data_IF_153199209301
#
_entry.id   IF_153199209301
#
_cell.length_a   1.000
_cell.length_b   1.000
_cell.length_c   1.000
_cell.angle_alpha   90.00
_cell.angle_beta   90.00
_cell.angle_gamma   90.00
#
_symmetry.space_group_name_H-M   'P 1'
#
loop_
_entity.id
_entity.type
_entity.pdbx_description
1 polymer ?
#
# COMPACT_ATOMS: atom_id res chain seq x y z
N UNK A 1 7.51 25.39 23.61
CA UNK A 1 6.55 24.21 22.96
C UNK A 1 5.27 24.05 22.78
N UNK A 2 4.80 23.94 22.01
CA UNK A 2 3.24 24.07 21.72
C UNK A 2 2.69 22.82 21.40
N UNK A 3 1.69 22.38 21.36
CA UNK A 3 0.55 20.99 21.04
C UNK A 3 -0.58 21.63 20.10
N UNK A 4 -0.54 20.96 18.99
CA UNK A 4 -2.14 21.26 18.30
C UNK A 4 -3.25 20.55 18.81
N UNK A 5 -3.16 19.90 19.92
CA UNK A 5 -4.15 19.06 20.55
C UNK A 5 -3.33 18.20 21.98
N UNK A 6 -4.21 17.98 23.01
CA UNK A 6 -3.95 17.48 24.07
C UNK A 6 -2.96 18.71 25.03
N UNK A 7 -2.44 18.25 26.10
CA UNK A 7 -2.33 18.74 26.96
C UNK A 7 -0.39 18.55 26.73
N UNK A 8 0.73 19.57 26.68
CA UNK A 8 1.75 18.93 27.61
C UNK A 8 2.22 19.13 28.92
N UNK A 9 3.31 18.16 29.12
CA UNK A 9 3.89 18.54 30.93
C UNK A 9 4.80 19.29 30.73
N UNK A 10 5.38 19.23 31.78
CA UNK A 10 6.79 20.30 31.88
C UNK A 10 8.00 20.03 31.27
N UNK A 11 8.40 20.60 30.33
CA UNK A 11 9.91 20.53 29.59
C UNK A 11 10.64 20.94 30.39
N UNK A 12 11.53 19.45 30.43
CA UNK A 12 12.49 18.57 30.89
C UNK A 12 13.57 19.06 30.23
N UNK A 13 15.23 19.89 30.68
CA UNK A 13 16.21 19.70 29.69
C UNK A 13 17.21 18.57 30.36
N UNK A 14 17.75 17.60 29.66
CA UNK A 14 18.64 16.63 29.47
C UNK A 14 19.83 17.03 29.24
N UNK A 15 20.55 17.99 28.57
CA UNK A 15 21.71 18.26 27.94
C UNK A 15 21.46 18.42 26.68
N UNK A 16 22.71 18.65 26.44
CA UNK A 16 23.31 18.57 24.91
C UNK A 16 21.93 18.83 23.39
N UNK A 17 21.21 19.90 23.82
CA UNK A 17 20.13 20.29 23.29
C UNK A 17 19.13 19.22 23.33
N UNK A 18 18.61 18.32 24.31
CA UNK A 18 17.72 17.35 24.20
C UNK A 18 16.91 17.75 25.64
N UNK A 19 15.23 17.75 25.10
CA UNK A 19 14.58 17.89 25.72
C UNK A 19 13.42 16.91 25.74
N UNK A 20 12.90 16.68 27.02
CA UNK A 20 11.59 15.43 27.63
C UNK A 20 10.79 16.36 27.98
N UNK A 21 9.39 15.91 27.45
CA UNK A 21 7.86 16.58 27.89
C UNK A 21 7.66 15.27 27.35
N UNK A 22 6.44 15.14 28.17
CA UNK A 22 4.77 14.54 27.82
C UNK A 22 3.76 14.85 27.64
N UNK A 23 3.45 14.33 26.22
CA UNK A 23 1.77 14.99 25.74
C UNK A 23 0.60 13.68 26.47
N UNK A 24 -0.04 14.52 27.25
CA UNK A 24 -1.20 13.68 27.27
C UNK A 24 -2.83 14.13 26.87
N UNK A 25 -2.66 12.68 25.60
CA UNK A 25 -3.79 12.88 24.55
C UNK A 25 -5.05 13.16 24.92
N UNK A 26 -6.00 14.10 24.76
CA UNK A 26 -7.54 13.53 24.48
C UNK A 26 -8.11 12.75 23.97
N UNK A 27 -7.74 11.81 22.53
CA UNK A 27 -8.21 11.18 21.69
C UNK A 27 -6.99 10.33 20.81
N UNK A 28 -7.17 9.70 20.56
CA UNK A 28 -6.59 8.96 18.73
C UNK A 28 -6.12 9.81 17.94
N UNK A 29 -5.48 9.69 17.15
CA UNK A 29 -4.80 10.69 16.14
C UNK A 29 -3.86 11.22 16.11
N UNK A 30 -3.48 12.39 15.43
CA UNK A 30 -2.47 13.30 14.93
C UNK A 30 -2.22 14.74 16.17
N UNK A 31 -0.91 14.60 16.92
CA UNK A 31 -0.57 15.32 18.21
C UNK A 31 0.67 15.96 17.51
N UNK A 32 0.62 17.05 16.70
CA UNK A 32 1.48 17.81 16.26
C UNK A 32 2.00 18.76 17.15
N UNK A 33 3.25 18.47 17.74
CA UNK A 33 3.97 19.80 18.89
C UNK A 33 4.92 20.58 17.70
N UNK A 34 5.19 21.73 18.06
CA UNK A 34 5.88 22.25 17.73
C UNK A 34 6.88 22.82 19.15
N UNK A 35 8.31 22.61 18.29
CA UNK A 35 9.16 23.48 19.35
C UNK A 35 9.82 24.85 18.75
N UNK A 36 9.71 26.21 19.57
CA UNK A 36 10.44 26.94 18.57
C UNK A 36 11.26 27.88 19.81
N UNK A 37 12.14 28.75 18.95
CA UNK A 37 13.62 29.39 19.69
C UNK A 37 13.97 30.17 18.42
N UNK A 38 14.59 31.35 19.10
CA UNK A 38 14.68 32.31 18.37
C UNK A 38 14.52 32.82 17.27
N UNK A 39 12.88 32.67 17.43
CA UNK A 39 12.11 32.74 15.55
C UNK A 39 12.07 31.50 14.99
N UNK A 40 12.76 30.49 15.22
CA UNK A 40 12.96 29.44 14.20
C UNK A 40 11.89 28.18 15.40
N UNK A 41 11.33 27.25 14.23
CA UNK A 41 10.43 26.59 14.92
C UNK A 41 10.71 25.08 14.01
N UNK A 42 10.34 23.78 14.98
CA UNK A 42 10.74 22.80 14.12
C UNK A 42 9.28 21.66 14.76
N UNK A 43 8.93 20.78 13.80
CA UNK A 43 7.79 20.07 14.28
C UNK A 43 8.07 18.98 14.15
N UNK A 44 7.01 18.48 14.77
CA UNK A 44 6.65 16.70 15.25
C UNK A 44 5.41 16.29 15.10
N UNK A 45 4.91 15.36 14.36
CA UNK A 45 3.66 14.81 14.85
C UNK A 45 3.50 12.93 15.76
N UNK A 46 3.49 13.31 16.77
CA UNK A 46 3.03 11.92 17.66
C UNK A 46 2.18 11.16 17.07
N UNK A 47 1.71 10.04 16.63
CA UNK A 47 0.48 9.50 16.69
C UNK A 47 0.18 8.94 17.75
N UNK A 48 -1.02 8.74 18.03
CA UNK A 48 -1.61 8.73 19.42
C UNK A 48 -2.91 7.09 18.63
N UNK A 49 -2.26 6.28 18.62
CA UNK A 49 -3.27 4.68 18.56
C UNK A 49 -3.92 4.44 19.58
N UNK A 50 -5.08 3.00 19.06
CA UNK A 50 -5.75 2.65 19.89
C UNK A 50 -5.17 1.54 21.00
N UNK A 51 -4.03 1.34 20.44
CA UNK A 51 -2.64 0.22 20.88
C UNK A 51 -1.66 0.50 20.25
N UNK A 52 -0.53 -0.06 21.38
CA UNK A 52 0.82 -0.01 20.57
C UNK A 52 1.64 -1.26 21.46
N UNK A 53 2.28 -1.92 20.91
CA UNK A 53 2.94 -3.03 21.55
C UNK A 53 4.31 -2.85 22.62
N UNK A 54 4.00 -2.99 23.46
CA UNK A 54 5.39 -2.65 24.96
C UNK A 54 6.32 -2.60 24.15
N UNK A 55 6.87 -3.49 23.21
CA UNK A 55 8.21 -3.85 22.38
C UNK A 55 8.55 -2.78 21.50
N UNK A 56 7.76 -1.59 21.08
CA UNK A 56 7.72 -0.49 20.29
C UNK A 56 7.88 1.10 20.96
N UNK A 57 8.49 1.79 19.92
CA UNK A 57 8.44 2.95 20.78
C UNK A 57 7.11 3.57 20.53
N UNK A 58 6.91 5.38 20.86
CA UNK A 58 5.77 6.36 20.12
C UNK A 58 5.63 6.31 18.75
N UNK A 59 4.56 6.29 17.85
CA UNK A 59 4.47 5.85 16.23
C UNK A 59 4.95 7.89 16.32
N UNK A 60 4.94 7.60 14.99
CA UNK A 60 5.17 9.01 14.81
C UNK A 60 4.58 9.13 13.29
N UNK A 61 4.55 10.51 12.76
CA UNK A 61 3.84 10.58 11.11
C UNK A 61 5.46 10.56 10.48
N UNK A 62 5.39 10.07 9.25
CA UNK A 62 6.29 10.39 8.55
C UNK A 62 6.56 11.93 8.17
N UNK A 63 8.06 12.25 8.47
CA UNK A 63 8.32 13.29 7.88
C UNK A 63 8.67 13.77 6.62
N UNK A 64 8.57 14.78 5.52
CA UNK A 64 8.93 15.20 4.61
C UNK A 64 7.80 15.90 3.63
N UNK A 65 8.10 15.32 2.19
CA UNK A 65 7.12 15.41 1.32
C UNK A 65 5.97 13.93 0.87
N UNK A 66 5.82 12.71 2.09
CA UNK A 66 5.82 11.99 1.96
C UNK A 66 4.02 12.40 2.73
N UNK A 67 3.46 12.72 3.37
CA UNK A 67 2.07 12.91 4.18
C UNK A 67 1.46 14.56 3.61
N UNK A 68 1.08 14.26 2.54
CA UNK A 68 0.28 15.14 1.75
C UNK A 68 -0.94 15.06 1.82
N UNK A 69 -2.29 16.05 1.13
CA UNK A 69 -3.52 15.75 1.24
C UNK A 69 -3.79 15.03 -0.52
N UNK A 70 -4.68 13.78 -0.55
CA UNK A 70 -4.93 13.11 -1.49
C UNK A 70 -5.25 11.45 -0.91
N UNK A 71 -5.19 10.53 -1.61
CA UNK A 71 -5.23 9.40 -1.46
C UNK A 71 -3.39 8.79 -1.09
N UNK A 72 -3.13 8.39 0.15
CA UNK A 72 -1.61 7.53 0.22
C UNK A 72 -1.92 6.39 1.05
N UNK A 73 -1.36 5.61 -0.04
CA UNK A 73 -1.65 4.15 0.38
C UNK A 73 0.00 3.19 -0.23
N UNK A 74 0.12 2.34 -0.14
CA UNK A 74 0.92 1.52 -0.42
C UNK A 74 2.47 1.65 0.16
N UNK A 75 2.63 2.22 1.42
CA UNK A 75 3.69 2.72 2.49
C UNK A 75 4.72 1.60 2.04
N UNK A 76 6.04 1.57 1.65
CA UNK A 76 6.33 0.51 1.50
C UNK A 76 8.12 1.26 1.35
N UNK A 77 8.70 0.68 2.03
CA UNK A 77 10.75 1.18 2.90
C UNK A 77 11.31 0.24 2.17
N UNK A 78 12.53 0.61 1.23
CA UNK A 78 13.55 0.00 1.13
C UNK A 78 14.18 -0.96 2.31
N UNK A 79 14.84 -2.15 2.26
CA UNK A 79 15.24 -2.37 3.53
C UNK A 79 16.16 -1.70 4.17
N UNK A 80 17.23 -0.81 3.97
CA UNK A 80 18.12 -0.24 4.17
C UNK A 80 17.70 1.31 4.72
N UNK A 81 15.94 1.28 4.78
CA UNK A 81 15.53 2.41 4.73
C UNK A 81 15.63 3.95 4.34
N UNK A 82 16.71 3.92 2.90
CA UNK A 82 16.92 5.07 1.82
C UNK A 82 15.77 5.70 1.57
N UNK A 83 14.84 4.86 1.04
CA UNK A 83 14.09 5.25 0.38
C UNK A 83 12.30 4.66 0.50
N UNK A 84 11.69 5.59 1.03
CA UNK A 84 10.36 5.24 1.16
C UNK A 84 9.02 5.86 -0.07
N UNK A 85 8.40 4.75 -0.66
CA UNK A 85 7.36 4.95 -1.61
C UNK A 85 5.42 4.80 -1.28
N UNK A 86 4.67 5.58 -1.64
CA UNK A 86 3.57 5.68 -1.61
C UNK A 86 2.85 5.55 -2.71
N UNK A 87 1.80 5.21 -2.48
CA UNK A 87 0.64 5.24 -3.97
C UNK A 87 0.09 6.52 -3.84
N UNK A 88 -0.13 7.27 -4.47
CA UNK A 88 -0.66 8.37 -4.14
C UNK A 88 -1.82 8.47 -5.96
N UNK A 89 -2.78 9.36 -5.43
CA UNK A 89 -3.56 9.93 -6.36
C UNK A 89 -4.40 11.33 -5.67
N UNK A 90 -4.53 12.08 -6.37
CA UNK A 90 -4.99 13.62 -6.19
C UNK A 90 -6.84 13.30 -5.79
N UNK A 91 -6.91 12.58 -5.04
CA UNK A 91 -8.40 12.35 -5.12
C UNK A 91 -8.89 11.94 -3.80
N UNK A 92 -9.82 11.90 -3.24
CA UNK A 92 -10.40 11.23 -1.33
C UNK A 92 -10.51 10.12 -1.95
N UNK A 93 -9.86 9.21 -0.75
CA UNK A 93 -10.39 7.86 -1.00
C UNK A 93 -11.43 7.30 -0.67
N UNK A 94 -12.56 8.58 0.52
CA UNK A 94 -13.97 8.21 0.13
C UNK A 94 -15.27 8.63 -0.97
N UNK A 95 -14.21 9.12 -2.14
CA UNK A 95 -14.96 9.01 -2.90
C UNK A 95 -15.48 7.94 -3.89
N UNK A 96 -14.33 6.78 -3.47
CA UNK A 96 -15.39 5.14 -4.00
C UNK A 96 -16.24 4.76 -3.18
N UNK A 97 -16.09 5.03 -2.02
CA UNK A 97 -17.34 4.79 -0.77
C UNK A 97 -18.49 5.32 -1.51
N UNK A 98 -18.34 6.83 -1.86
CA UNK A 98 -20.02 7.63 -2.01
C UNK A 98 -20.43 7.03 -3.46
N UNK A 99 -18.95 6.77 -4.43
CA UNK A 99 -19.47 6.10 -6.13
C UNK A 99 -20.59 5.19 -5.70
N UNK A 100 -19.86 4.18 -4.93
CA UNK A 100 -20.82 2.87 -4.67
C UNK A 100 -22.14 2.69 -3.64
N UNK A 101 -21.82 4.12 -2.97
CA UNK A 101 -23.22 4.11 -2.43
C UNK A 101 -24.76 4.62 -2.93
N UNK A 102 -25.48 3.82 -2.56
CA UNK A 102 -26.97 4.07 -2.93
C UNK A 102 -27.01 5.62 -3.27
N UNK A 103 -27.86 5.88 -4.65
CA UNK A 103 -29.04 7.21 -4.53
C UNK A 103 -29.50 7.90 -3.60
N UNK A 104 -30.13 6.68 -3.02
CA UNK A 104 -31.32 7.49 -1.73
C UNK A 104 -30.99 7.70 -0.48
N UNK A 105 -29.34 7.25 -0.76
CA UNK A 105 -28.48 7.50 0.88
C UNK A 105 -27.19 8.59 0.65
N UNK A 106 -27.69 9.39 -0.81
CA UNK A 106 -26.46 10.76 -1.14
C UNK A 106 -25.24 10.04 -2.19
N UNK A 107 -25.04 8.96 -2.63
CA UNK A 107 -24.43 8.08 -3.00
C UNK A 107 -24.47 8.30 -5.12
N UNK A 108 -23.68 7.24 -5.40
CA UNK A 108 -23.12 8.02 -7.06
C UNK A 108 -24.43 6.02 -7.78
N UNK A 109 -24.50 5.53 -6.79
CA UNK A 109 -24.92 4.38 -7.23
C UNK A 109 -24.74 3.05 -8.19
N UNK A 110 -23.14 3.55 -8.00
CA UNK A 110 -22.28 2.88 -9.15
C UNK A 110 -22.24 3.36 -10.66
N UNK A 111 -22.83 4.54 -10.39
CA UNK A 111 -23.08 5.03 -11.93
C UNK A 111 -23.32 6.60 -11.58
N UNK A 112 -22.36 6.76 -12.38
CA UNK A 112 -22.45 8.41 -12.19
C UNK A 112 -23.26 8.93 -13.18
N UNK A 113 -23.63 8.81 -14.44
CA UNK A 113 -24.63 8.91 -15.26
C UNK A 113 -25.74 8.54 -15.58
N UNK A 114 -26.24 7.52 -15.17
CA UNK A 114 -27.50 6.85 -14.58
C UNK A 114 -28.23 6.86 -13.03
N UNK A 115 -29.91 7.32 -13.31
CA UNK A 115 -30.47 7.59 -14.27
C UNK A 115 -30.19 9.08 -14.70
N UNK A 116 -29.65 9.92 -13.41
CA UNK A 116 -29.22 11.16 -14.03
C UNK A 116 -27.93 11.38 -13.42
N UNK A 117 -27.08 12.71 -14.45
CA UNK A 117 -25.70 13.16 -14.07
C UNK A 117 -25.62 13.11 -12.20
N UNK A 118 -24.92 12.07 -11.41
CA UNK A 118 -24.34 12.54 -10.44
C UNK A 118 -23.04 13.70 -10.19
N UNK A 119 -23.28 14.37 -9.25
CA UNK A 119 -21.94 15.36 -9.38
C UNK A 119 -21.63 15.67 -7.46
N UNK A 120 -20.61 15.58 -7.37
CA UNK A 120 -19.98 15.97 -5.83
C UNK A 120 -18.48 16.07 -5.84
N UNK A 121 -18.00 17.16 -4.99
CA UNK A 121 -16.88 17.68 -5.03
C UNK A 121 -15.61 16.60 -4.36
N UNK A 122 -16.03 15.39 -4.00
CA UNK A 122 -15.14 14.06 -3.76
C UNK A 122 -14.98 13.61 -5.16
N UNK A 123 -16.15 13.63 -5.70
CA UNK A 123 -15.86 12.98 -7.26
C UNK A 123 -15.75 13.91 -8.34
N UNK A 124 -15.75 14.73 -8.38
CA UNK A 124 -15.85 15.97 -9.57
C UNK A 124 -14.12 16.70 -9.85
N UNK A 125 -13.63 16.73 -8.24
CA UNK A 125 -12.62 17.84 -7.92
C UNK A 125 -11.21 16.93 -7.12
N UNK A 126 -9.90 17.13 -7.71
CA UNK A 126 -9.06 16.77 -6.92
C UNK A 126 -8.63 17.52 -5.95
N UNK A 127 -7.95 16.83 -4.79
CA UNK A 127 -7.78 17.19 -3.68
C UNK A 127 -5.67 17.30 -3.12
N UNK A 128 -5.54 18.06 -2.92
CA UNK A 128 -3.66 17.78 -2.43
C UNK A 128 -3.19 18.50 -3.32
N UNK A 129 -1.71 17.96 -3.56
CA UNK A 129 -0.56 18.41 -4.66
C UNK A 129 -0.76 17.42 -6.06
N UNK A 130 -0.92 18.30 -6.93
CA UNK A 130 -0.75 17.70 -8.15
C UNK A 130 0.22 18.30 -9.16
N UNK A 131 1.23 18.42 -8.56
CA UNK A 131 2.58 19.45 -8.81
C UNK A 131 3.70 19.40 -8.45
N UNK A 132 5.20 19.46 -8.44
CA UNK A 132 6.14 19.48 -7.78
C UNK A 132 5.77 20.60 -6.63
N UNK A 133 6.71 20.51 -5.27
CA UNK A 133 7.84 19.66 -5.34
C UNK A 133 7.21 17.89 -5.07
N UNK A 134 6.36 18.23 -4.42
CA UNK A 134 5.50 16.36 -3.56
C UNK A 134 5.31 15.37 -5.10
N UNK A 135 4.64 16.19 -5.84
CA UNK A 135 4.00 15.15 -6.71
C UNK A 135 4.38 15.65 -8.58
N UNK A 136 5.80 15.27 -8.33
CA UNK A 136 6.70 15.69 -10.17
C UNK A 136 6.29 15.12 -10.59
N UNK A 137 5.70 15.79 -12.23
CA UNK A 137 5.24 14.64 -12.93
C UNK A 137 4.22 13.87 -13.30
N UNK A 138 3.23 14.32 -12.19
CA UNK A 138 1.89 13.77 -12.13
C UNK A 138 1.00 13.82 -13.35
N UNK A 139 0.61 12.28 -13.91
CA UNK A 139 -0.18 11.85 -15.11
C UNK A 139 -1.26 13.38 -15.19
N UNK A 140 -1.72 13.89 -15.86
CA UNK A 140 -2.93 14.97 -15.38
C UNK A 140 -3.49 14.57 -17.06
N UNK A 141 -3.56 13.38 -17.71
CA UNK A 141 -4.84 13.19 -19.16
C UNK A 141 -6.59 13.10 -18.29
N UNK A 142 -6.60 13.22 -17.27
CA UNK A 142 -7.66 13.11 -16.25
C UNK A 142 -8.36 14.15 -15.56
N UNK A 143 -7.49 15.18 -15.56
CA UNK A 143 -7.70 16.35 -14.63
C UNK A 143 -7.37 17.79 -15.48
N UNK A 144 -8.27 19.05 -15.65
CA UNK A 144 -8.12 20.12 -15.72
C UNK A 144 -7.97 21.12 -14.38
N UNK A 145 -6.94 21.56 -14.13
CA UNK A 145 -6.94 22.38 -13.17
C UNK A 145 -7.54 21.40 -12.10
N UNK A 146 -8.51 21.73 -11.09
CA UNK A 146 -8.62 20.95 -10.07
C UNK A 146 -10.25 20.25 -10.35
N UNK A 147 -10.63 19.88 -11.56
CA UNK A 147 -11.58 19.38 -12.60
C UNK A 147 -10.94 18.08 -12.20
N UNK A 148 -11.87 17.29 -12.39
CA UNK A 148 -12.15 15.62 -12.81
C UNK A 148 -12.67 15.26 -14.32
N UNK A 149 -12.01 15.29 -15.21
CA UNK A 149 -12.35 15.05 -16.78
C UNK A 149 -13.48 13.45 -16.54
N UNK A 150 -13.29 12.55 -15.98
CA UNK A 150 -14.39 11.96 -16.12
C UNK A 150 -14.35 11.07 -17.63
N UNK A 151 -13.28 10.87 -18.00
CA UNK A 151 -12.65 10.33 -18.94
C UNK A 151 -11.28 8.88 -19.06
N UNK A 152 -11.02 8.54 -20.28
CA UNK A 152 -9.23 7.69 -20.37
C UNK A 152 -9.05 8.22 -21.58
N UNK A 153 -7.70 8.51 -21.91
CA UNK A 153 -7.06 8.10 -22.77
C UNK A 153 -6.85 7.02 -23.85
N UNK A 154 -6.32 5.95 -22.39
CA UNK A 154 -6.09 5.17 -22.78
C UNK A 154 -6.96 3.95 -23.53
N UNK A 155 -8.18 4.21 -22.85
CA UNK A 155 -9.86 3.37 -23.37
C UNK A 155 -10.04 3.93 -24.53
N UNK A 156 -9.72 5.42 -25.01
CA UNK A 156 -10.73 6.56 -26.00
C UNK A 156 -11.66 6.63 -25.40
N UNK A 157 -12.38 7.04 -23.94
CA UNK A 157 -12.93 7.59 -23.60
C UNK A 157 -13.02 8.74 -23.61
N UNK A 158 -13.66 9.71 -24.06
CA UNK A 158 -14.64 11.35 -23.80
C UNK A 158 -14.45 11.83 -22.64
N UNK A 159 -14.49 12.82 -22.46
CA UNK A 159 -14.56 14.09 -21.78
C UNK A 159 -16.00 13.68 -21.16
N UNK A 160 -16.31 13.38 -19.58
CA UNK A 160 -17.59 13.22 -18.78
C UNK A 160 -17.85 12.30 -19.80
N UNK A 161 -17.69 11.22 -20.32
CA UNK A 161 -18.41 9.74 -20.76
C UNK A 161 -17.73 8.39 -20.30
N UNK A 162 -17.20 8.64 -18.47
CA UNK A 162 -17.17 7.14 -18.32
C UNK A 162 -18.53 7.20 -17.13
N UNK A 163 -18.82 5.95 -16.91
CA UNK A 163 -19.99 6.09 -15.93
C UNK A 163 -19.41 5.55 -14.83
N UNK A 164 -18.14 4.96 -14.38
CA UNK A 164 -17.17 4.65 -13.33
C UNK A 164 -16.31 5.81 -12.53
N UNK A 165 -16.55 5.89 -11.60
CA UNK A 165 -15.17 6.72 -10.52
C UNK A 165 -14.12 5.82 -11.06
N UNK A 166 -12.89 5.96 -11.52
CA UNK A 166 -11.49 5.30 -11.86
C UNK A 166 -10.45 6.05 -11.03
N UNK A 167 -10.09 5.52 -9.96
CA UNK A 167 -8.76 6.25 -9.57
C UNK A 167 -7.87 6.14 -10.29
N UNK A 168 -7.12 7.43 -10.06
CA UNK A 168 -5.79 7.84 -10.65
C UNK A 168 -5.08 7.51 -9.54
N UNK A 169 -3.91 6.76 -9.91
CA UNK A 169 -2.45 6.54 -9.34
C UNK A 169 -1.26 6.51 -9.53
N UNK A 170 -0.49 6.96 -8.70
CA UNK A 170 1.34 6.92 -9.29
C UNK A 170 2.08 6.36 -7.59
N UNK A 171 2.84 5.55 -8.31
CA UNK A 171 4.13 5.26 -7.11
C UNK A 171 5.01 6.26 -6.55
N UNK A 172 4.99 7.26 -5.98
CA UNK A 172 6.03 8.48 -5.40
C UNK A 172 7.32 7.56 -4.39
N UNK A 173 8.46 8.07 -4.55
CA UNK A 173 9.78 7.44 -4.06
C UNK A 173 10.09 8.66 -3.66
N UNK A 174 10.58 8.92 -1.95
CA UNK A 174 11.27 9.72 -1.69
C UNK A 174 12.67 9.00 -1.02
N UNK A 175 13.74 10.07 -1.27
CA UNK A 175 15.00 9.56 -0.68
C UNK A 175 14.95 10.43 1.25
N UNK A 176 15.90 9.75 1.68
CA UNK A 176 15.80 9.77 3.61
C UNK A 176 17.02 10.85 3.33
N UNK A 177 16.64 11.98 3.78
CA UNK A 177 17.21 13.11 4.07
C UNK A 177 18.57 12.85 5.55
N UNK A 178 19.35 13.31 5.85
CA UNK A 178 20.21 13.69 7.03
C UNK A 178 19.93 13.89 8.15
N UNK A 179 18.60 14.51 8.29
CA UNK A 179 17.77 14.65 9.31
C UNK A 179 16.49 13.64 9.69
N UNK A 180 16.49 13.00 8.64
CA UNK A 180 15.44 11.80 8.35
C UNK A 180 14.12 11.81 8.14
N UNK A 181 14.31 13.20 7.08
CA UNK A 181 12.64 13.40 6.52
C UNK A 181 13.06 12.71 5.50
N UNK A 182 12.12 12.21 4.62
CA UNK A 182 11.56 11.80 3.01
C UNK A 182 11.35 12.90 2.21
N UNK A 183 12.60 13.38 1.58
CA UNK A 183 12.33 14.37 0.45
C UNK A 183 12.93 13.50 -1.20
N UNK A 184 13.11 14.75 -2.14
CA UNK A 184 13.34 14.31 -3.57
C UNK A 184 12.77 13.49 -3.99
N UNK A 185 11.38 13.66 -4.16
CA UNK A 185 10.36 12.62 -4.71
C UNK A 185 10.70 12.43 -6.28
N UNK A 186 10.36 11.11 -6.38
CA UNK A 186 10.19 10.63 -7.98
C UNK A 186 9.31 9.89 -8.47
N UNK A 187 9.02 9.30 -9.34
CA UNK A 187 7.27 8.52 -9.50
C UNK A 187 8.40 7.16 -10.15
N UNK A 188 7.42 5.83 -9.89
CA UNK A 188 7.47 4.70 -10.43
C UNK A 188 6.16 4.81 -11.00
N UNK A 189 5.83 4.77 -12.63
CA UNK A 189 4.32 3.99 -13.27
C UNK A 189 4.30 3.47 -14.35
N UNK A 190 3.53 3.34 -15.07
CA UNK A 190 3.22 2.30 -16.08
C UNK A 190 2.85 4.09 -16.94
N UNK A 191 3.84 3.92 -17.86
CA UNK A 191 3.29 5.19 -18.96
C UNK A 191 1.84 4.67 -19.93
N UNK A 192 0.79 5.10 -19.36
CA UNK A 192 -0.68 4.78 -20.29
C UNK A 192 -1.28 5.85 -20.66
N UNK A 193 -0.65 6.69 -21.98
CA UNK A 193 -1.29 7.93 -22.12
C UNK A 193 -1.70 8.86 -21.21
N UNK A 194 -0.34 9.06 -20.31
CA UNK A 194 -1.30 10.10 -19.29
C UNK A 194 -2.16 10.46 -18.43
N UNK A 195 -2.80 8.59 -18.29
CA UNK A 195 -4.23 8.78 -17.37
C UNK A 195 -3.64 8.47 -16.14
N UNK A 196 -2.55 7.57 -15.75
CA UNK A 196 -2.71 6.96 -14.30
C UNK A 196 -3.72 6.30 -13.69
N UNK A 197 -4.40 5.06 -15.01
CA UNK A 197 -5.14 3.83 -14.45
C UNK A 197 -4.64 2.49 -14.67
N UNK A 198 -3.17 2.34 -15.02
CA UNK A 198 -2.97 1.44 -15.03
C UNK A 198 -1.78 1.59 -13.50
N UNK A 199 -2.80 1.21 -13.12
CA UNK A 199 -2.32 0.83 -10.96
C UNK A 199 -1.49 -0.32 -10.52
N UNK A 200 -0.23 -0.28 -10.46
CA UNK A 200 0.17 -1.48 -9.77
C UNK A 200 0.11 -1.07 -8.82
N UNK A 201 -0.12 -2.50 -7.56
CA UNK A 201 0.11 -2.38 -6.19
C UNK A 201 0.88 -2.73 -5.22
N UNK A 202 1.10 -2.58 -3.90
CA UNK A 202 2.02 -3.70 -3.31
C UNK A 202 3.37 -3.85 -3.70
N UNK A 203 4.04 -2.59 -3.33
CA UNK A 203 5.68 -2.45 -3.57
C UNK A 203 6.19 -2.86 -2.95
N UNK A 204 7.45 -4.04 -3.44
CA UNK A 204 8.15 -4.43 -2.52
C UNK A 204 9.89 -4.43 -2.98
N UNK A 205 10.63 -4.83 -2.48
CA UNK A 205 12.52 -4.22 -2.94
C UNK A 205 13.39 -5.06 -2.39
N UNK A 206 14.28 -5.57 -3.10
CA UNK A 206 15.46 -5.93 -2.82
C UNK A 206 16.70 -5.27 -3.35
N UNK A 207 17.30 -4.35 -2.45
CA UNK A 207 18.74 -3.69 -2.64
C UNK A 207 19.82 -4.43 -3.35
N UNK A 208 19.99 -3.84 -4.74
CA UNK A 208 21.42 -4.79 -5.83
C UNK A 208 22.49 -3.84 -5.67
N UNK A 209 22.84 -2.55 -4.41
CA UNK A 209 23.27 -1.79 -4.17
C UNK A 209 23.58 -0.52 -4.59
N UNK A 210 23.69 0.69 -3.63
CA UNK A 210 23.81 2.17 -4.02
C UNK A 210 22.28 2.42 -4.09
N UNK A 211 21.99 3.04 -5.17
CA UNK A 211 20.41 3.49 -5.56
C UNK A 211 19.69 1.94 -6.60
N UNK A 212 20.49 1.17 -6.82
CA UNK A 212 19.66 0.10 -7.40
C UNK A 212 19.14 -1.06 -6.82
N UNK A 213 17.85 -1.29 -7.22
CA UNK A 213 16.86 -2.25 -6.45
C UNK A 213 16.01 -3.38 -7.84
N UNK A 214 15.68 -4.04 -7.20
CA UNK A 214 14.90 -5.23 -7.50
C UNK A 214 13.26 -4.92 -7.12
N UNK A 215 12.42 -4.72 -7.91
CA UNK A 215 11.35 -3.59 -7.44
C UNK A 215 10.56 -5.15 -7.63
N UNK A 216 9.53 -5.50 -6.75
CA UNK A 216 7.88 -6.30 -7.44
C UNK A 216 6.80 -5.70 -7.40
N UNK A 217 5.50 -6.04 -7.78
CA UNK A 217 4.41 -5.29 -7.73
C UNK A 217 3.49 -6.13 -8.00
N UNK A 218 2.29 -5.95 -7.75
CA UNK A 218 1.36 -6.41 -8.46
C UNK A 218 -0.05 -5.76 -9.58
N UNK A 219 -0.09 -6.51 -10.77
CA UNK A 219 -0.60 -5.82 -11.64
C UNK A 219 -1.74 -6.62 -12.71
N UNK A 220 -3.11 -6.36 -12.64
CA UNK A 220 -4.01 -6.89 -13.43
C UNK A 220 -3.37 -6.50 -15.13
N UNK A 221 -2.92 -7.05 -15.97
CA UNK A 221 -2.11 -6.26 -17.20
C UNK A 221 -3.14 -6.82 -17.91
N UNK A 222 -4.04 -5.79 -18.63
CA UNK A 222 -5.13 -5.85 -19.71
C UNK A 222 -4.48 -6.39 -21.24
N UNK A 223 -3.10 -6.25 -21.59
CA UNK A 223 -2.17 -6.69 -22.22
C UNK A 223 -1.55 -8.01 -22.22
N UNK A 224 -1.43 -8.60 -21.31
CA UNK A 224 -1.22 -9.79 -20.98
C UNK A 224 -1.95 -10.78 -22.29
N UNK A 225 -1.03 -11.72 -22.81
CA UNK A 225 -1.40 -12.59 -23.62
C UNK A 225 -1.50 -14.24 -22.68
N UNK A 226 -1.37 -14.04 -21.22
CA UNK A 226 -1.08 -15.31 -20.27
C UNK A 226 -2.38 -15.59 -20.10
N UNK A 227 -2.62 -17.05 -20.17
CA UNK A 227 -4.05 -17.32 -19.81
C UNK A 227 -3.20 -18.96 -19.16
N UNK A 228 -4.36 -19.06 -18.11
CA UNK A 228 -4.32 -20.38 -16.79
C UNK A 228 -5.08 -21.65 -17.43
N UNK A 229 -4.13 -22.49 -16.98
CA UNK A 229 -5.05 -23.90 -16.54
C UNK A 229 -5.36 -23.91 -15.72
N UNK A 230 -7.20 -23.76 -15.07
CA UNK A 230 -7.36 -23.65 -14.16
C UNK A 230 -8.25 -24.87 -13.60
N UNK A 231 -8.16 -25.97 -14.09
CA UNK A 231 -9.16 -26.77 -13.80
C UNK A 231 -7.66 -28.27 -14.42
N UNK A 232 -6.50 -27.80 -14.97
CA UNK A 232 -5.60 -28.63 -15.29
C UNK A 232 -5.93 -30.01 -16.23
N UNK A 233 -6.65 -29.35 -17.30
CA UNK A 233 -7.25 -30.34 -18.21
C UNK A 233 -6.36 -29.83 -19.43
N UNK A 234 -5.50 -29.10 -19.48
CA UNK A 234 -4.07 -29.52 -20.47
C UNK A 234 -5.02 -27.72 -21.40
N UNK A 235 -6.02 -26.77 -21.42
CA UNK A 235 -6.28 -25.69 -21.37
C UNK A 235 -6.35 -24.50 -21.01
N UNK A 236 -5.65 -23.55 -21.45
CA UNK A 236 -5.14 -22.24 -21.01
C UNK A 236 -6.23 -20.95 -21.50
N UNK A 237 -7.36 -20.88 -20.87
CA UNK A 237 -8.56 -20.07 -21.09
C UNK A 237 -8.82 -19.30 -20.00
N UNK A 238 -8.58 -19.44 -18.83
CA UNK A 238 -8.71 -18.13 -18.02
C UNK A 238 -7.71 -17.20 -17.70
N UNK A 239 -8.21 -16.02 -17.02
CA UNK A 239 -7.79 -14.90 -17.02
C UNK A 239 -7.13 -14.89 -15.29
N UNK A 240 -5.81 -14.57 -15.09
CA UNK A 240 -5.05 -15.03 -13.77
C UNK A 240 -5.60 -13.53 -12.65
N UNK A 241 -6.18 -12.97 -13.39
CA UNK A 241 -6.15 -11.16 -12.42
C UNK A 241 -5.17 -10.87 -12.38
N UNK A 242 -4.72 -10.47 -10.96
CA UNK A 242 -3.54 -9.65 -10.49
C UNK A 242 -2.34 -10.52 -10.29
N UNK A 243 -1.38 -10.55 -11.27
CA UNK A 243 -0.02 -11.25 -11.50
C UNK A 243 1.30 -10.34 -10.84
N UNK A 244 2.16 -11.45 -10.30
CA UNK A 244 3.24 -10.73 -9.65
C UNK A 244 4.77 -10.30 -10.78
N UNK A 245 5.10 -8.71 -11.16
CA UNK A 245 6.14 -8.56 -12.24
C UNK A 245 7.02 -7.71 -11.40
N UNK A 246 8.13 -7.93 -12.04
CA UNK A 246 9.55 -7.82 -11.33
C UNK A 246 10.07 -6.59 -12.55
N UNK A 247 10.97 -5.79 -11.70
CA UNK A 247 11.56 -4.91 -12.69
C UNK A 247 12.79 -4.42 -11.88
N UNK A 248 13.95 -4.00 -12.46
CA UNK A 248 15.20 -3.14 -12.33
C UNK A 248 15.10 -1.73 -11.90
N UNK A 249 14.94 -1.24 -11.06
CA UNK A 249 14.63 0.38 -11.08
C UNK A 249 16.30 1.11 -10.59
N UNK A 250 16.15 1.78 -11.11
CA UNK A 250 16.96 3.34 -10.22
C UNK A 250 16.75 4.06 -9.66
N UNK A 251 16.59 3.73 -8.38
CA UNK A 251 15.90 4.83 -7.33
C UNK A 251 16.56 6.20 -7.35
N UNK A 252 15.84 6.96 -6.93
CA UNK A 252 16.22 8.56 -6.62
C UNK A 252 16.12 8.84 -8.34
N UNK A 253 15.73 8.64 -9.09
CA UNK A 253 14.87 9.29 -10.64
C UNK A 253 13.92 8.65 -11.46
N UNK A 254 12.81 9.01 -12.04
CA UNK A 254 11.85 8.16 -12.34
C UNK A 254 11.87 7.22 -13.09
N UNK A 255 11.06 6.25 -13.29
CA UNK A 255 11.04 4.77 -13.93
C UNK A 255 9.51 4.59 -14.23
N UNK A 256 9.74 4.27 -15.82
CA UNK A 256 8.58 3.45 -16.58
C UNK A 256 8.52 2.06 -16.19
N UNK A 257 8.00 1.44 -15.98
CA UNK A 257 7.57 0.05 -15.34
C UNK A 257 7.32 -0.10 -17.29
N UNK A 258 6.50 0.17 -17.61
CA UNK A 258 6.29 -0.23 -19.21
C UNK A 258 5.29 0.40 -19.66
N UNK A 259 5.09 0.59 -20.70
CA UNK A 259 4.30 1.55 -21.65
C UNK A 259 3.03 0.66 -22.43
N UNK A 260 1.69 1.22 -22.00
CA UNK A 260 0.54 1.03 -22.89
C UNK A 260 -0.27 1.74 -23.78
N UNK A 261 -0.28 0.93 -24.81
CA UNK A 261 -0.86 1.70 -25.90
C UNK A 261 -2.35 1.54 -26.12
N UNK A 262 -3.05 2.68 -26.66
CA UNK A 262 -4.73 3.07 -26.25
C UNK A 262 -5.05 1.47 -27.09
N UNK A 263 -6.45 1.27 -26.77
CA UNK A 263 -6.75 -0.38 -27.31
C UNK A 263 -8.46 -0.20 -26.18
N UNK A 264 -8.97 -1.35 -26.95
CA UNK A 264 -10.40 -1.73 -25.92
C UNK A 264 -10.12 -3.22 -26.44
N UNK A 265 -9.58 -4.00 -25.19
CA UNK A 265 -8.58 -3.55 -24.05
C UNK A 265 -7.21 -2.52 -24.57
N UNK A 266 -6.85 -1.83 -23.36
CA UNK A 266 -5.39 -1.74 -23.40
C UNK A 266 -4.26 -2.85 -23.86
N UNK A 267 -3.24 -2.56 -24.56
CA UNK A 267 -2.24 -3.66 -24.98
C UNK A 267 -0.90 -2.72 -24.31
N UNK A 268 0.01 -3.67 -23.95
CA UNK A 268 1.62 -3.42 -23.94
C UNK A 268 1.85 -2.68 -25.44
N UNK A 269 2.65 -1.29 -24.82
CA UNK A 269 3.69 -1.17 -26.15
C UNK A 269 4.66 -1.78 -25.90
N UNK A 270 5.75 -1.30 -26.89
CA UNK A 270 7.05 -2.08 -27.41
C UNK A 270 8.31 -2.23 -26.22
N UNK A 271 8.30 -0.85 -25.46
CA UNK A 271 8.54 -0.18 -24.21
C UNK A 271 8.05 -0.79 -23.12
N UNK A 272 8.46 -2.24 -22.53
CA UNK A 272 7.60 -3.14 -21.33
C UNK A 272 8.89 -3.71 -20.50
N UNK A 273 9.60 -3.17 -20.02
CA UNK A 273 10.94 -3.80 -19.28
C UNK A 273 10.30 -4.52 -18.47
N UNK A 274 9.06 -4.65 -17.32
CA UNK A 274 8.95 -5.34 -16.21
C UNK A 274 8.55 -6.99 -16.93
N UNK A 275 8.67 -7.67 -15.81
CA UNK A 275 8.49 -9.07 -16.56
C UNK A 275 7.88 -10.27 -15.49
N UNK A 276 6.89 -10.90 -16.20
CA UNK A 276 5.95 -11.43 -14.86
C UNK A 276 6.99 -12.83 -14.06
N UNK A 277 6.83 -13.03 -12.85
CA UNK A 277 7.48 -13.65 -11.77
C UNK A 277 6.57 -15.25 -12.23
N UNK A 278 6.67 -16.08 -12.74
CA UNK A 278 6.25 -17.30 -13.26
C UNK A 278 6.71 -18.48 -12.19
N UNK A 279 5.17 -17.97 -11.12
CA UNK A 279 5.03 -19.07 -10.44
C UNK A 279 3.92 -20.37 -11.16
N UNK A 280 3.95 -20.50 -12.87
CA UNK A 280 3.33 -21.60 -13.13
C UNK A 280 1.89 -21.22 -13.90
N UNK A 281 1.36 -22.30 -14.44
CA UNK A 281 0.56 -21.30 -15.14
C UNK A 281 -1.44 -22.50 -14.47
N UNK A 282 -0.58 -23.65 -14.05
CA UNK A 282 -1.55 -24.70 -14.20
C UNK A 282 -1.85 -25.01 -12.60
N UNK A 283 -3.41 -24.96 -12.73
CA UNK A 283 -3.99 -25.10 -11.13
C UNK A 283 -3.64 -23.63 -10.69
N UNK A 284 -4.51 -23.74 -8.81
CA UNK A 284 -4.39 -23.29 -7.89
C UNK A 284 -3.16 -22.80 -7.33
N UNK A 285 -2.19 -24.14 -7.43
CA UNK A 285 -0.94 -23.46 -7.18
C UNK A 285 0.05 -22.73 -8.02
N UNK A 286 -0.33 -22.36 -9.47
CA UNK A 286 0.51 -21.68 -10.08
C UNK A 286 -0.24 -19.65 -9.56
N UNK A 287 0.24 -19.16 -10.99
CA UNK A 287 -0.32 -18.15 -10.93
C UNK A 287 -2.34 -17.78 -11.25
N UNK A 288 -2.78 -18.87 -11.09
CA UNK A 288 -4.47 -18.64 -10.94
C UNK A 288 -4.79 -18.37 -9.82
N UNK A 289 -5.39 -17.33 -9.60
CA UNK A 289 -6.35 -16.50 -8.25
C UNK A 289 -5.17 -15.35 -8.18
N UNK A 290 -5.61 -14.21 -6.97
CA UNK A 290 -5.01 -13.17 -6.83
C UNK A 290 -4.03 -13.24 -6.21
N UNK A 291 -2.65 -12.85 -6.67
CA UNK A 291 -1.66 -12.35 -5.86
C UNK A 291 -1.35 -11.13 -5.70
N UNK A 292 -1.52 -10.81 -5.12
CA UNK A 292 -2.09 -9.36 -4.45
C UNK A 292 -0.35 -8.70 -3.59
N UNK A 293 -0.20 -7.83 -2.88
CA UNK A 293 0.77 -6.95 -2.17
C UNK A 293 1.59 -8.00 -1.76
N UNK A 294 2.94 -8.35 -2.80
CA UNK A 294 3.79 -8.82 -2.85
C UNK A 294 5.17 -8.56 -2.19
N UNK A 295 5.43 -9.37 -1.23
CA UNK A 295 6.73 -9.03 -0.22
C UNK A 295 7.78 -10.02 -0.28
N UNK A 296 8.61 -9.52 -1.05
CA UNK A 296 9.95 -10.41 -1.37
C UNK A 296 10.82 -10.47 0.13
N UNK A 297 11.04 -11.74 0.52
CA UNK A 297 12.18 -12.49 1.53
C UNK A 297 13.56 -12.52 0.67
N UNK A 298 14.28 -11.94 1.33
CA UNK A 298 15.84 -12.58 0.86
C UNK A 298 16.36 -12.79 1.99
N UNK A 299 17.35 -13.85 1.89
CA UNK A 299 18.49 -14.05 3.08
C UNK A 299 19.90 -13.52 2.99
N UNK A 300 20.30 -13.11 3.98
CA UNK A 300 21.56 -11.87 4.23
C UNK A 300 22.13 -12.22 3.20
N UNK A 301 22.66 -12.91 2.18
CA UNK A 301 23.50 -12.96 1.33
C UNK A 301 22.97 -12.11 -0.57
N UNK A 302 21.35 -11.79 -0.04
CA UNK A 302 20.51 -11.40 -0.93
C UNK A 302 20.21 -12.61 -1.96
N UNK A 303 20.24 -13.42 -1.59
CA UNK A 303 19.21 -14.76 -2.49
C UNK A 303 17.63 -14.44 -2.58
N UNK A 304 17.28 -14.24 -3.22
CA UNK A 304 15.83 -14.66 -3.17
C UNK A 304 15.41 -15.85 -2.52
N UNK A 305 14.04 -15.88 -1.61
CA UNK A 305 14.15 -17.43 -0.95
C UNK A 305 12.66 -17.35 -1.22
N UNK A 306 11.49 -16.50 -1.17
CA UNK A 306 10.56 -17.05 -1.37
C UNK A 306 9.64 -15.42 -1.32
N UNK A 307 8.39 -15.31 -2.13
CA UNK A 307 7.61 -14.27 -2.37
C UNK A 307 6.01 -14.52 -1.54
N UNK A 308 5.92 -13.79 -0.54
CA UNK A 308 4.58 -13.88 0.18
C UNK A 308 3.55 -12.62 -0.60
N UNK A 309 2.47 -13.05 -0.47
CA UNK A 309 0.75 -12.70 -0.98
C UNK A 309 -0.03 -12.82 -0.55
N UNK A 310 -1.22 -12.13 -0.44
CA UNK A 310 -2.43 -12.57 -0.40
C UNK A 310 -3.62 -12.67 -1.66
N UNK A 311 -4.81 -12.56 -1.13
CA UNK A 311 -5.33 -13.05 -2.41
C UNK A 311 -6.69 -12.01 -1.86
N UNK A 312 -6.47 -10.41 -1.89
CA UNK A 312 -7.71 -9.93 -1.59
C UNK A 312 -8.79 -9.99 -2.94
N UNK A 313 -8.45 -9.99 -3.71
CA UNK A 313 -9.36 -9.89 -5.35
C UNK A 313 -9.37 -11.05 -5.82
N UNK A 314 -9.40 -12.06 -5.46
CA UNK A 314 -10.24 -13.38 -5.85
C UNK A 314 -11.73 -12.93 -5.50
N UNK A 315 -12.46 -12.52 -6.39
CA UNK A 315 -13.95 -12.92 -6.40
C UNK A 315 -14.43 -14.02 -5.63
N UNK A 316 -15.39 -14.18 -4.81
CA UNK A 316 -16.29 -15.57 -4.47
C UNK A 316 -16.75 -15.92 -5.85
N UNK A 317 -16.46 -16.24 -6.45
CA UNK A 317 -16.32 -16.99 -7.82
C UNK A 317 -17.60 -17.63 -7.58
N UNK A 318 -18.32 -18.10 -8.39
CA UNK A 318 -19.67 -18.69 -7.76
C UNK A 318 -19.30 -20.76 -8.54
N UNK A 319 -18.16 -20.29 -7.51
CA UNK A 319 -17.62 -22.04 -7.54
C UNK A 319 -17.15 -22.71 -6.18
N UNK A 320 -18.13 -23.12 -6.10
CA UNK A 320 -18.20 -23.59 -4.13
C UNK A 320 -16.98 -24.41 -4.29
N UNK A 321 -16.03 -25.19 -5.20
CA UNK A 321 -15.20 -26.25 -5.06
C UNK A 321 -13.93 -25.98 -5.20
N UNK A 322 -13.55 -24.20 -5.27
CA UNK A 322 -12.02 -24.58 -5.51
C UNK A 322 -11.84 -23.02 -4.98
N UNK A 323 -12.51 -22.23 -3.73
CA UNK A 323 -12.24 -20.85 -3.18
C UNK A 323 -11.89 -21.07 -2.30
N UNK A 324 -10.96 -21.82 -1.37
CA UNK A 324 -10.44 -22.24 -0.23
C UNK A 324 -9.64 -21.12 0.52
N UNK A 325 -8.83 -20.51 -0.60
CA UNK A 325 -7.75 -19.63 0.20
C UNK A 325 -8.40 -17.96 -0.50
N UNK A 326 -9.15 -17.46 -0.59
CA UNK A 326 -9.55 -16.35 -0.90
C UNK A 326 -9.38 -15.36 0.80
N UNK A 327 -8.81 -14.42 0.69
CA UNK A 327 -8.35 -13.35 1.72
C UNK A 327 -7.28 -14.23 2.58
N UNK A 328 -6.65 -15.19 2.00
CA UNK A 328 -5.71 -15.67 2.59
C UNK A 328 -4.38 -15.58 2.64
N UNK A 329 -3.02 -14.98 3.39
CA UNK A 329 -1.97 -15.55 3.11
C UNK A 329 -1.62 -16.48 2.39
N UNK A 330 -0.76 -16.22 1.34
CA UNK A 330 0.25 -17.56 0.59
C UNK A 330 1.83 -17.24 0.49
N UNK A 331 2.11 -18.17 0.57
CA UNK A 331 3.74 -17.86 -0.11
C UNK A 331 4.20 -18.64 -1.29
N UNK A 332 5.04 -18.48 -1.90
CA UNK A 332 5.64 -19.11 -3.20
C UNK A 332 7.12 -19.26 -3.01
N UNK A 333 7.31 -20.24 -2.54
CA UNK A 333 8.87 -20.67 -2.04
C UNK A 333 9.61 -21.12 -3.14
N UNK A 334 11.02 -20.20 -3.80
CA UNK A 334 11.87 -20.95 -4.41
C UNK A 334 12.80 -22.11 -4.55
N UNK A 335 12.14 -23.33 -5.12
CA UNK A 335 12.51 -24.98 -4.73
C UNK A 335 13.69 -25.48 -5.64
N UNK A 336 13.58 -24.01 -6.91
CA UNK A 336 14.83 -24.99 -7.78
C UNK A 336 14.96 -23.33 -8.87
N UNK A 337 16.27 -23.30 -9.53
CA UNK A 337 16.57 -22.40 -10.48
C UNK A 337 16.74 -21.03 -9.99
N UNK A 338 16.83 -19.80 -10.38
CA UNK A 338 16.93 -18.45 -10.26
C UNK A 338 15.82 -17.58 -10.54
N UNK A 339 15.36 -16.53 -9.98
CA UNK A 339 14.53 -15.66 -9.61
C UNK A 339 14.66 -14.95 -11.15
N UNK A 340 13.71 -14.25 -11.89
CA UNK A 340 12.41 -14.82 -11.74
C UNK A 340 11.50 -15.99 -12.27
N UNK A 341 12.59 -16.76 -12.95
CA UNK A 341 12.03 -18.25 -13.40
C UNK A 341 12.26 -19.60 -13.36
N UNK A 342 12.24 -19.09 -11.57
CA UNK A 342 12.68 -20.63 -10.84
C UNK A 342 11.40 -21.23 -11.21
N UNK A 343 11.09 -22.60 -10.25
CA UNK A 343 10.76 -23.19 -9.67
C UNK A 343 9.69 -23.14 -8.42
N UNK A 344 8.65 -22.51 -8.53
CA UNK A 344 7.89 -21.76 -7.23
C UNK A 344 6.89 -23.24 -6.55
N UNK A 345 6.60 -23.03 -5.10
CA UNK A 345 5.90 -23.87 -4.74
C UNK A 345 4.89 -22.74 -3.89
N UNK A 346 3.82 -22.48 -3.86
CA UNK A 346 2.56 -21.93 -3.47
C UNK A 346 2.47 -22.73 -2.18
N UNK A 347 2.11 -22.36 -0.91
CA UNK A 347 2.14 -22.60 0.27
C UNK A 347 1.00 -21.35 0.70
N UNK A 348 0.19 -22.16 0.85
CA UNK A 348 -1.53 -21.48 1.91
C UNK A 348 -1.19 -21.52 3.28
N UNK A 349 -0.74 -20.34 3.81
CA UNK A 349 -0.49 -20.29 5.35
C UNK A 349 -1.27 -21.19 6.37
N UNK A 350 -0.98 -21.47 7.50
CA UNK A 350 -1.95 -22.70 8.32
C UNK A 350 -2.92 -21.53 9.13
N UNK A 351 -4.12 -21.96 9.68
CA UNK A 351 -5.36 -21.22 10.32
C UNK A 351 -4.43 -20.51 11.15
N UNK A 352 -3.32 -20.80 11.98
CA UNK A 352 -2.38 -20.05 12.85
C UNK A 352 -2.39 -18.67 12.55
N UNK A 353 -2.26 -18.49 11.25
CA UNK A 353 -1.71 -17.44 10.33
C UNK A 353 -3.04 -16.80 9.72
N UNK A 354 -3.90 -17.62 9.06
CA UNK A 354 -4.74 -17.57 8.52
C UNK A 354 -6.04 -17.64 9.01
N UNK A 355 -6.42 -16.93 10.13
CA UNK A 355 -7.43 -17.38 11.12
C UNK A 355 -8.25 -16.34 10.49
N UNK A 356 -9.32 -16.38 11.81
CA UNK A 356 -10.62 -15.09 11.51
C UNK A 356 -10.18 -14.06 11.13
N UNK A 357 -11.29 -13.29 10.39
CA UNK A 357 -10.68 -11.94 9.75
C UNK A 357 -10.34 -11.85 8.34
N UNK A 358 -10.01 -10.36 7.94
CA UNK A 358 -9.74 -10.46 6.87
C UNK A 358 -7.70 -10.37 7.05
N UNK A 359 -6.80 -11.25 6.39
CA UNK A 359 -5.30 -11.08 6.44
C UNK A 359 -5.21 -10.43 5.13
N UNK A 360 -4.19 -9.46 4.87
CA UNK A 360 -3.49 -8.47 3.77
C UNK A 360 -2.21 -8.33 4.18
N UNK A 361 -1.67 -7.63 3.13
CA UNK A 361 -0.06 -7.15 3.05
C UNK A 361 0.65 -8.08 3.90
N UNK A 362 1.02 -9.00 3.65
CA UNK A 362 2.16 -10.04 4.23
C UNK A 362 3.49 -9.18 4.14
N UNK A 363 4.16 -9.09 5.35
CA UNK A 363 5.52 -8.75 5.69
C UNK A 363 6.66 -9.65 6.35
N UNK A 364 7.19 -11.24 5.80
CA UNK A 364 7.75 -11.57 6.49
C UNK A 364 9.01 -11.29 6.47
N UNK A 365 10.23 -11.50 7.81
CA UNK A 365 11.15 -11.37 8.29
C UNK A 365 11.83 -12.29 8.69
N UNK A 366 11.47 -13.54 8.40
CA UNK A 366 12.60 -14.76 8.48
C UNK A 366 12.52 -15.08 10.04
N UNK A 367 12.24 -14.47 10.98
CA UNK A 367 11.37 -14.73 12.32
C UNK A 367 10.22 -14.41 12.43
N UNK A 368 9.26 -14.15 11.78
CA UNK A 368 7.76 -14.13 11.74
C UNK A 368 7.15 -13.13 10.63
N UNK A 369 6.07 -13.09 10.65
CA UNK A 369 4.84 -12.39 9.32
C UNK A 369 4.30 -11.19 10.36
N UNK A 370 4.46 -10.17 9.69
CA UNK A 370 4.03 -9.04 9.87
C UNK A 370 2.78 -8.83 8.78
N UNK A 371 1.35 -8.58 9.11
CA UNK A 371 0.13 -8.36 8.19
C UNK A 371 -1.00 -7.57 8.82
N UNK A 372 -1.97 -6.46 8.04
CA UNK A 372 -2.75 -6.10 8.23
C UNK A 372 -3.91 -7.09 8.71
N UNK A 373 -4.63 -6.84 9.78
CA UNK A 373 -6.24 -7.54 10.30
C UNK A 373 -6.91 -6.40 10.62
N UNK A 374 -8.05 -7.04 10.15
CA UNK A 374 -9.34 -5.93 10.85
C UNK A 374 -8.29 -4.67 10.62
N UNK A 375 -7.86 -4.34 9.92
CA UNK A 375 -6.97 -2.72 9.68
C UNK A 375 -6.60 -2.58 11.17
N UNK A 376 -5.96 -3.77 11.53
CA UNK A 376 -4.47 -3.06 12.66
C UNK A 376 -3.59 -4.21 12.15
N UNK A 377 -2.22 -3.81 12.52
CA UNK A 377 -1.03 -4.43 12.33
C UNK A 377 -1.27 -5.42 13.31
N UNK A 378 -0.27 -6.77 12.76
CA UNK A 378 -0.85 -7.94 13.61
C UNK A 378 0.47 -8.51 13.24
N UNK A 379 1.43 -9.29 14.52
CA UNK A 379 2.84 -10.06 14.05
C UNK A 379 2.39 -11.95 14.79
N UNK A 380 2.46 -12.49 13.89
CA UNK A 380 2.46 -13.93 14.02
C UNK A 380 4.08 -14.74 13.77
N UNK A 381 4.77 -15.21 15.38
CA UNK A 381 6.31 -15.17 15.23
C UNK A 381 6.63 -16.75 14.66
N UNK A 382 7.19 -16.98 13.79
CA UNK A 382 7.93 -17.95 13.49
C UNK A 382 9.00 -18.64 13.53
N UNK A 383 9.06 -20.32 13.89
CA UNK A 383 10.35 -20.94 14.28
C UNK A 383 10.86 -21.90 13.69
N UNK A 384 10.39 -21.69 12.32
CA UNK A 384 10.48 -22.82 11.06
C UNK A 384 11.64 -22.44 10.00
N UNK A 385 12.45 -23.06 9.31
CA UNK A 385 13.42 -22.86 8.10
C UNK A 385 12.28 -22.11 6.75
N UNK A 386 13.35 -21.90 5.81
CA UNK A 386 12.80 -21.24 4.71
C UNK A 386 12.10 -22.05 4.28
N UNK A 387 11.15 -23.15 4.47
CA UNK A 387 11.30 -24.32 3.37
C UNK A 387 9.32 -24.19 3.08
N UNK A 388 9.14 -24.78 1.86
CA UNK A 388 7.58 -25.01 1.62
C UNK A 388 6.85 -25.87 3.18
N UNK A 389 7.68 -27.18 3.05
CA UNK A 389 7.31 -27.76 4.27
C UNK A 389 7.02 -27.46 5.75
N UNK A 390 7.52 -26.11 5.96
CA UNK A 390 7.66 -25.85 7.30
C UNK A 390 7.03 -24.34 7.51
N UNK A 391 6.95 -24.02 6.26
CA UNK A 391 5.32 -22.63 6.50
C UNK A 391 4.25 -23.45 6.20
N UNK A 392 4.17 -24.74 5.93
CA UNK A 392 2.61 -25.47 6.02
C UNK A 392 2.80 -25.98 7.63
N UNK A 393 3.60 -25.95 8.47
CA UNK A 393 3.43 -26.68 9.26
C UNK A 393 3.12 -25.30 10.76
N UNK A 394 1.52 -25.87 10.68
CA UNK A 394 1.19 -25.11 12.15
C UNK A 394 1.62 -24.65 13.46
N UNK A 395 2.25 -25.51 13.72
CA UNK A 395 3.33 -25.95 14.76
C UNK A 395 4.23 -24.80 14.83
N UNK A 396 4.78 -24.33 13.58
CA UNK A 396 5.91 -23.58 13.40
C UNK A 396 5.28 -22.17 14.18
N UNK A 397 4.48 -21.65 13.76
CA UNK A 397 3.63 -20.32 14.16
C UNK A 397 3.24 -20.50 15.42
N UNK A 398 2.96 -19.14 15.77
CA UNK A 398 2.22 -18.87 17.37
C UNK A 398 1.66 -17.60 16.70
N UNK A 399 0.59 -17.84 18.02
CA UNK A 399 -1.03 -17.35 17.48
C UNK A 399 -0.25 -15.75 17.39
N UNK A 400 -1.27 -15.20 16.19
CA UNK A 400 -0.81 -13.45 16.30
C UNK A 400 -1.13 -12.67 17.44
N UNK A 401 -0.44 -11.46 17.58
CA UNK A 401 -0.75 -10.20 18.19
C UNK A 401 -0.65 -8.88 17.67
N UNK A 402 -1.45 -8.58 18.50
CA UNK A 402 -1.70 -7.05 18.20
C UNK A 402 -0.37 -6.05 18.60
N UNK A 403 0.35 -5.24 17.62
CA UNK A 403 1.79 -4.60 17.03
C UNK A 403 0.89 -3.23 16.64
N UNK A 404 0.13 -3.11 16.58
CA UNK A 404 -0.36 -1.43 16.22
C UNK A 404 -1.85 -1.59 15.80
N UNK A 405 -2.90 -0.73 17.06
CA UNK A 405 -4.13 -1.06 16.74
C UNK A 405 -4.86 0.20 16.88
N UNK A 406 -5.97 0.30 15.87
CA UNK A 406 -6.77 1.52 15.83
C UNK A 406 -7.68 1.33 17.02
N UNK A 407 -8.17 2.71 16.59
CA UNK A 407 -9.30 3.32 17.55
C UNK A 407 -10.56 2.31 17.51
N UNK A 408 -11.65 1.68 18.06
CA UNK A 408 -12.41 0.93 17.96
C UNK A 408 -13.70 1.52 18.24
N UNK A 409 -13.93 2.93 18.98
CA UNK A 409 -14.37 3.81 19.47
C UNK A 409 -15.72 4.37 18.07
N UNK A 410 -16.80 4.75 18.12
CA UNK A 410 -17.38 5.68 17.09
C UNK A 410 -16.46 6.79 16.62
N UNK A 411 -16.71 6.59 14.98
CA UNK A 411 -15.50 7.37 14.39
C UNK A 411 -15.77 8.84 14.63
N UNK A 412 -14.96 9.70 14.88
CA UNK A 412 -14.72 10.81 14.87
C UNK A 412 -14.27 11.57 14.16
N UNK A 413 -14.13 13.09 14.21
CA UNK A 413 -13.53 14.07 13.89
C UNK A 413 -11.60 13.73 14.57
N UNK A 414 -10.76 13.68 13.78
CA UNK A 414 -9.15 13.47 14.11
C UNK A 414 -9.16 12.07 14.41
N UNK A 415 -9.67 11.00 14.65
CA UNK A 415 -9.39 9.93 15.37
C UNK A 415 -9.01 9.30 13.84
N UNK A 416 -8.11 7.74 14.65
CA UNK A 416 -7.15 6.85 13.40
C UNK A 416 -8.25 5.50 13.49
N UNK A 417 -8.88 5.27 12.53
CA UNK A 417 -10.01 4.57 12.39
C UNK A 417 -9.02 3.23 11.79
N UNK A 418 -7.98 3.52 11.41
CA UNK A 418 -7.60 2.01 10.22
C UNK A 418 -5.92 2.35 10.83
N UNK A 419 -5.14 0.83 11.06
CA UNK A 419 -3.74 0.79 10.53
C UNK A 419 -3.41 -0.21 9.70
N UNK A 420 -2.24 -0.22 8.89
CA UNK A 420 -2.45 -1.56 8.08
C UNK A 420 -1.20 -0.89 7.01
N UNK A 421 -0.74 -1.91 6.31
CA UNK A 421 0.41 -2.13 5.17
C UNK A 421 1.79 -2.46 6.06
N UNK A 422 2.22 -3.65 7.00
CA UNK A 422 3.13 -3.03 7.51
C UNK A 422 4.83 -3.13 6.64
N UNK A 423 5.07 -2.41 6.81
CA UNK A 423 6.45 -2.39 6.21
C UNK A 423 7.71 -2.67 6.74
N UNK A 424 9.28 -3.16 6.88
CA UNK A 424 10.05 -3.28 7.97
C UNK A 424 11.32 -2.26 7.03
N UNK A 425 12.51 -1.53 7.82
CA UNK A 425 13.55 -1.06 7.63
C UNK A 425 14.93 -1.20 8.68
N UNK A 426 15.96 -1.62 8.49
CA UNK A 426 17.06 -1.00 9.25
C UNK A 426 17.50 -0.18 9.30
N UNK A 427 17.32 0.86 10.15
CA UNK A 427 18.00 2.26 10.18
C UNK A 427 18.87 2.39 11.19
N UNK A 428 20.07 2.59 10.73
CA UNK A 428 21.10 2.78 12.15
C UNK A 428 20.78 1.47 13.15
N UNK A 429 21.08 0.79 12.69
CA UNK A 429 21.29 -0.70 13.60
C UNK A 429 19.59 -0.91 14.31
N UNK A 430 18.93 0.25 14.55
CA UNK A 430 17.52 -0.13 14.92
C UNK A 430 16.45 -1.07 13.68
N UNK A 431 15.18 -1.78 14.26
CA UNK A 431 14.37 -1.85 13.29
C UNK A 431 12.84 -1.00 13.21
N UNK A 432 12.61 -0.81 12.00
CA UNK A 432 11.97 0.79 11.95
C UNK A 432 10.71 -0.14 11.67
N UNK A 433 9.24 0.09 11.76
CA UNK A 433 8.12 -0.47 11.09
C UNK A 433 7.37 0.98 10.41
N UNK A 434 7.11 0.91 9.44
CA UNK A 434 6.86 1.54 8.31
C UNK A 434 5.03 1.17 8.39
N UNK A 435 3.90 2.28 8.22
CA UNK A 435 2.72 1.55 8.16
C UNK A 435 1.56 2.88 7.24
N UNK A 436 0.69 2.34 6.57
CA UNK A 436 -0.57 3.41 6.98
C UNK A 436 -1.36 3.40 7.70
N UNK A 437 -1.97 5.00 8.24
CA UNK A 437 -2.70 5.06 9.34
C UNK A 437 -3.85 6.02 8.35
N UNK A 438 -5.09 5.82 8.45
CA UNK A 438 -6.09 6.55 8.00
C UNK A 438 -6.89 8.01 9.45
N UNK A 439 -6.73 8.44 8.89
CA UNK A 439 -7.73 9.66 10.23
C UNK A 439 -9.01 9.95 9.53
N UNK A 440 -10.03 10.36 10.14
CA UNK A 440 -11.33 11.50 9.56
C UNK A 440 -10.74 12.54 9.82
N UNK A 441 -11.06 12.77 8.40
CA UNK A 441 -10.92 14.83 8.13
C UNK A 441 -12.11 15.41 7.96
N UNK A 442 -13.25 14.76 7.97
CA UNK A 442 -14.58 14.91 7.86
C UNK A 442 -15.93 14.22 7.60
N UNK A 443 -17.10 14.81 7.46
CA UNK A 443 -18.18 13.55 7.06
C UNK A 443 -18.31 14.49 5.96
N UNK A 444 -19.58 13.62 4.81
CA UNK A 444 -20.10 14.17 3.71
C UNK A 444 -21.41 14.44 4.53
N UNK A 445 -22.20 15.70 4.03
CA UNK A 445 -23.19 15.95 4.93
C UNK A 445 -24.42 15.31 4.47
N UNK A 446 -24.70 14.69 3.23
CA UNK A 446 -25.48 14.30 2.81
C UNK A 446 -25.99 12.51 3.04
N UNK A 447 -24.62 11.79 2.80
CA UNK A 447 -24.64 10.75 3.28
C UNK A 447 -24.26 10.22 4.19
N UNK A 448 -23.68 10.91 5.27
CA UNK A 448 -22.75 10.91 6.30
C UNK A 448 -21.63 10.38 6.16
N UNK A 449 -20.82 9.80 5.14
CA UNK A 449 -20.29 8.80 5.02
C UNK A 449 -18.73 9.76 5.56
N UNK A 450 -17.78 9.40 6.30
CA UNK A 450 -16.02 10.00 6.72
C UNK A 450 -15.89 10.31 5.83
N UNK A 451 -14.59 11.85 5.62
CA UNK A 451 -13.85 11.97 4.48
C UNK A 451 -12.52 11.49 5.70
N UNK A 452 -11.89 9.94 4.25
CA UNK A 452 -10.56 9.42 5.13
C UNK A 452 -9.57 10.67 4.77
N UNK A 453 -8.24 10.40 5.50
CA UNK A 453 -7.03 11.02 4.83
C UNK A 453 -6.36 9.65 5.26
N UNK A 454 -5.61 8.96 4.14
CA UNK A 454 -4.62 7.94 4.23
C UNK A 454 -3.27 8.69 4.58
N UNK A 455 -2.61 8.47 5.01
CA UNK A 455 -0.84 8.77 5.22
C UNK A 455 0.16 7.79 6.10
N UNK A 456 1.47 8.30 5.78
CA UNK A 456 2.25 6.93 5.76
C UNK A 456 2.62 7.64 7.90
N UNK A 457 3.16 6.76 8.97
CA UNK A 457 3.50 6.41 9.60
C UNK A 457 4.73 5.56 9.86
N UNK A 458 5.34 5.88 11.08
CA UNK A 458 7.06 4.98 11.64
C UNK A 458 6.63 4.70 13.11
N UNK A 459 7.18 3.52 13.69
CA UNK A 459 7.55 2.65 15.15
C UNK A 459 8.77 3.03 14.85
N UNK A 460 9.41 2.77 16.11
CA UNK A 460 10.62 1.99 15.79
C UNK A 460 10.52 0.67 17.09
N UNK A 461 11.32 -0.20 17.24
CA UNK A 461 11.39 -1.18 18.39
C UNK A 461 12.76 -0.77 19.20
N UNK A 462 12.09 -0.93 20.32
CA UNK A 462 13.22 -0.26 21.65
C UNK A 462 14.04 -1.27 21.87
#
# INVERSE_FOLDING_TARGET
MTASRGSLGVVTELGAGDYLFTLTPTQTGEHRVTASFEGQSVSRTPIVLGSVDPSWEQPMAVEGLVNTEGYEDGVTITPDGSYLFVQYGPWRFSAIQLFNTPRASGGAGGNRLSPTRFSHAWIDTTIGPTTSPERPGLFNGRFSGTTLLHNSNLWGIGVDQTTFFAPITMFYGFKRQSDGSYREPFYLAFEDANDAIMNPFGLSFRMDGGNKATVLFSLDDPGDPVKVDKNSNGTFDVDPRFDVYTFQATLGQNNILGVFQQGNPPSRGTQFPSTLVEFGRTGKNGIYGTQGNPHLYTLADGTIKSIWTDDEYDDSDSDPDNDADFGDISVYVLTSGTFPNGSWTKVVLPPTVNGGGNQIQPFFTGQGLYFTQDVNIRYCPYSGTDSATDYANDSLWTSSSIILGKDTSTAALGKIIAVGEPTIATIKGKTVLFFVYVQVRGFDATSGLPDLDMQAGYVEKR
#
